data_IF_099928294581
#
_entry.id   IF_099928294581
#
_cell.length_a   1.000
_cell.length_b   1.000
_cell.length_c   1.000
_cell.angle_alpha   90.00
_cell.angle_beta   90.00
_cell.angle_gamma   90.00
#
_symmetry.space_group_name_H-M   'P 1'
#
loop_
_entity.id
_entity.type
_entity.pdbx_description
1 polymer ?
#
# COMPACT_ATOMS: atom_id res chain seq x y z
N UNK A 1 -9.63 0.90 -2.07
CA UNK A 1 -9.26 -0.76 -1.65
C UNK A 1 -8.24 -1.12 -1.26
N UNK A 2 -6.95 -0.36 -1.72
CA UNK A 2 -5.42 -0.36 -1.18
C UNK A 2 -5.28 -0.90 0.73
N UNK A 3 -6.14 -0.38 1.69
CA UNK A 3 -5.83 -0.23 2.97
C UNK A 3 -6.63 -1.71 3.51
N UNK A 4 -7.41 -2.21 2.56
CA UNK A 4 -7.67 -3.98 3.26
C UNK A 4 -6.80 -5.17 2.90
N UNK A 5 -6.51 -4.70 1.95
CA UNK A 5 -5.49 -5.36 1.22
C UNK A 5 -4.10 -5.71 1.94
N UNK A 6 -3.77 -4.69 1.96
CA UNK A 6 -2.20 -4.35 2.49
C UNK A 6 -2.32 -5.03 3.69
N UNK A 7 -2.70 -5.22 4.96
CA UNK A 7 -2.79 -5.60 6.23
C UNK A 7 -2.86 -7.30 6.62
N UNK A 8 -4.12 -8.04 4.81
CA UNK A 8 -4.14 -9.18 4.97
C UNK A 8 -3.06 -9.84 4.34
N UNK A 9 -1.62 -9.35 3.73
CA UNK A 9 -0.99 -9.64 2.97
C UNK A 9 0.40 -9.66 3.65
N UNK A 10 0.42 -8.19 4.36
CA UNK A 10 1.75 -7.80 5.28
C UNK A 10 1.65 -7.44 6.71
N UNK A 11 0.34 -8.19 7.12
CA UNK A 11 -0.01 -7.78 8.79
C UNK A 11 -0.40 -6.71 9.22
N UNK A 12 0.14 -6.57 10.33
CA UNK A 12 -1.09 -5.12 10.72
C UNK A 12 0.30 -3.75 10.44
N UNK A 13 -0.28 -2.62 9.85
CA UNK A 13 0.20 -1.72 9.15
C UNK A 13 0.35 -0.87 10.22
N UNK A 14 1.49 -0.44 10.00
CA UNK A 14 2.04 1.10 11.11
C UNK A 14 1.48 2.37 10.29
N UNK A 15 1.04 3.22 11.91
CA UNK A 15 -0.18 4.19 11.70
C UNK A 15 0.75 5.22 10.19
N UNK A 16 2.12 5.15 9.91
CA UNK A 16 2.79 6.16 9.11
C UNK A 16 2.37 5.76 7.80
N UNK A 17 2.62 4.41 7.15
CA UNK A 17 1.87 3.60 6.13
C UNK A 17 0.33 4.24 5.91
N UNK A 18 -0.96 4.29 6.13
CA UNK A 18 -1.73 4.05 6.82
C UNK A 18 -2.18 6.07 6.04
N UNK A 19 -1.64 7.09 7.13
CA UNK A 19 -1.06 8.16 6.79
C UNK A 19 -0.68 8.58 5.04
N UNK A 20 -0.15 7.98 4.39
CA UNK A 20 1.11 7.92 3.27
C UNK A 20 -0.15 7.91 2.81
N UNK A 21 -1.20 6.81 2.74
CA UNK A 21 -1.87 6.19 1.70
C UNK A 21 -3.31 7.18 1.47
N UNK A 22 -3.68 8.12 3.19
CA UNK A 22 -4.75 9.15 2.87
C UNK A 22 -3.97 10.56 2.09
N UNK A 23 -2.59 10.12 1.98
CA UNK A 23 -2.22 11.92 1.46
C UNK A 23 -1.81 11.67 -0.43
N UNK A 24 -1.94 10.21 -0.59
CA UNK A 24 -1.53 10.13 -1.76
C UNK A 24 -2.34 10.26 -2.94
N UNK A 25 -2.53 10.71 -4.29
CA UNK A 25 -3.45 10.83 -5.20
C UNK A 25 -3.87 9.45 -5.44
N UNK A 26 -5.07 9.55 -6.08
CA UNK A 26 -5.78 8.60 -6.58
C UNK A 26 -5.15 7.56 -7.21
N UNK A 27 -4.24 8.01 -8.52
CA UNK A 27 -3.15 7.26 -9.66
C UNK A 27 -2.23 6.62 -8.73
N UNK A 28 -1.36 7.18 -7.84
CA UNK A 28 -0.89 6.70 -7.21
C UNK A 28 -1.45 5.49 -6.13
N UNK A 29 -2.82 5.55 -5.62
CA UNK A 29 -3.10 4.60 -4.75
C UNK A 29 -3.54 3.26 -5.98
N UNK A 30 -3.53 3.55 -6.90
CA UNK A 30 -3.77 2.45 -8.50
C UNK A 30 -2.39 1.87 -8.45
N UNK A 31 -1.30 2.41 -8.63
CA UNK A 31 -0.08 1.83 -9.06
C UNK A 31 0.25 1.13 -8.02
N UNK A 32 0.02 1.59 -6.71
CA UNK A 32 0.22 0.39 -5.30
C UNK A 32 -1.18 -0.13 -5.40
N UNK A 33 -1.73 -0.48 -5.91
CA UNK A 33 -2.54 -1.53 -5.71
C UNK A 33 -2.47 -3.10 -6.56
N UNK A 34 -1.75 -2.26 -8.03
CA UNK A 34 -1.41 -3.31 -9.07
C UNK A 34 0.00 -3.90 -7.99
N UNK A 35 0.58 -2.96 -7.68
CA UNK A 35 1.95 -3.82 -7.15
C UNK A 35 1.95 -4.55 -5.73
N UNK A 36 1.17 -4.32 -4.96
CA UNK A 36 0.14 -4.89 -3.84
C UNK A 36 0.14 -6.75 -4.16
N UNK A 37 -0.11 -6.83 -5.51
CA UNK A 37 -0.41 -8.15 -6.08
C UNK A 37 1.16 -9.26 -6.09
N UNK A 38 1.84 -8.12 -6.60
CA UNK A 38 3.35 -8.90 -6.98
C UNK A 38 4.22 -8.42 -5.68
N UNK A 39 4.07 -7.42 -5.31
CA UNK A 39 4.92 -7.22 -3.88
C UNK A 39 5.36 -7.71 -2.84
N UNK A 40 6.91 -8.42 -2.26
CA UNK A 40 6.71 -8.93 -1.51
C UNK A 40 7.27 -8.61 -0.17
N UNK A 41 7.16 -7.32 -0.05
CA UNK A 41 7.05 -6.36 0.94
C UNK A 41 6.03 -4.98 0.58
N UNK A 42 5.97 -4.19 2.29
CA UNK A 42 5.89 -2.76 1.63
C UNK A 42 6.24 -2.44 1.30
N UNK A 43 7.63 -2.56 1.23
CA UNK A 43 8.37 -1.38 0.38
C UNK A 43 8.40 -1.43 -1.09
N UNK A 44 8.63 -2.65 -1.41
CA UNK A 44 8.16 -2.97 -2.81
C UNK A 44 6.74 -2.66 -3.24
N UNK A 45 5.45 -2.21 -2.70
CA UNK A 45 4.68 -1.83 -2.99
C UNK A 45 4.78 -0.29 -2.96
N UNK A 46 5.30 0.67 -2.40
CA UNK A 46 5.54 1.87 -2.19
C UNK A 46 6.72 2.42 -2.88
N UNK A 47 7.77 1.49 -3.51
CA UNK A 47 8.76 2.06 -4.61
C UNK A 47 8.56 2.72 -5.05
N UNK A 48 8.94 3.90 -5.10
CA UNK A 48 8.82 5.08 -6.31
C UNK A 48 8.81 6.75 -5.85
#
# INVERSE_FOLDING_TARGET
MLLRMLPRRFGALPKEITDRIHRADPNTIEIWADRVLDAKSLDDVFSG
#
